data_IF_758922171785
#
_entry.id   IF_758922171785
#
_cell.length_a   1.000
_cell.length_b   1.000
_cell.length_c   1.000
_cell.angle_alpha   90.00
_cell.angle_beta   90.00
_cell.angle_gamma   90.00
#
_symmetry.space_group_name_H-M   'P 1'
#
loop_
_entity.id
_entity.type
_entity.pdbx_description
1 polymer ?
#
# COMPACT_ATOMS: atom_id res chain seq x y z
N UNK A 1 -10.11 9.96 -12.85
CA UNK A 1 -9.28 8.36 -12.76
C UNK A 1 -10.32 7.80 -13.57
N UNK A 2 -9.29 6.89 -14.58
CA UNK A 2 -9.98 5.94 -15.68
C UNK A 2 -10.34 4.52 -14.73
N UNK A 3 -11.40 4.28 -14.32
CA UNK A 3 -11.64 3.22 -13.67
C UNK A 3 -11.39 1.63 -14.37
N UNK A 4 -10.61 0.92 -14.45
CA UNK A 4 -10.59 -0.68 -15.29
C UNK A 4 -11.30 -1.24 -14.90
N UNK A 5 -11.64 -2.91 -15.70
CA UNK A 5 -12.22 -4.06 -15.31
C UNK A 5 -10.64 -4.61 -15.01
N UNK A 6 -10.45 -5.37 -14.08
CA UNK A 6 -9.16 -6.14 -13.83
C UNK A 6 -10.05 -7.16 -13.83
N UNK A 7 -9.41 -8.46 -14.91
CA UNK A 7 -9.47 -9.89 -14.61
C UNK A 7 -8.01 -10.50 -14.68
N UNK A 8 -8.21 -11.79 -13.42
CA UNK A 8 -6.71 -12.40 -13.34
C UNK A 8 -7.45 -14.08 -13.19
N UNK A 9 -7.03 -14.80 -13.96
CA UNK A 9 -7.55 -16.23 -13.90
C UNK A 9 -5.84 -17.26 -13.53
N UNK A 10 -6.25 -18.78 -12.68
CA UNK A 10 -5.62 -19.32 -12.56
C UNK A 10 -5.82 -20.80 -13.40
N UNK A 11 -5.10 -20.72 -14.29
CA UNK A 11 -5.43 -22.54 -14.63
C UNK A 11 -4.91 -23.72 -14.41
N UNK A 12 -5.51 -24.72 -13.64
CA UNK A 12 -5.64 -25.66 -13.29
C UNK A 12 -5.77 -27.09 -14.31
N UNK A 13 -5.07 -27.89 -13.64
CA UNK A 13 -5.41 -29.53 -13.87
C UNK A 13 -7.09 -29.53 -13.18
N UNK A 14 -7.67 -30.50 -13.53
CA UNK A 14 -9.13 -31.08 -12.92
C UNK A 14 -9.00 -31.12 -11.88
N UNK A 15 -9.56 -30.10 -11.16
CA UNK A 15 -10.47 -29.43 -9.64
C UNK A 15 -11.40 -30.84 -9.86
N UNK A 16 -11.98 -31.36 -8.74
CA UNK A 16 -12.82 -32.11 -7.88
C UNK A 16 -13.72 -31.28 -8.41
N UNK A 17 -15.25 -31.38 -8.93
CA UNK A 17 -16.37 -30.50 -8.99
C UNK A 17 -16.86 -30.05 -7.71
N UNK A 18 -17.04 -30.69 -6.48
CA UNK A 18 -17.77 -30.69 -5.08
C UNK A 18 -16.73 -29.03 -4.69
N UNK A 19 -15.36 -29.26 -4.73
CA UNK A 19 -14.17 -28.19 -3.93
C UNK A 19 -14.11 -27.12 -5.10
N UNK A 20 -14.82 -26.97 -6.42
CA UNK A 20 -14.44 -25.77 -7.38
C UNK A 20 -15.10 -24.83 -6.84
N UNK A 21 -16.55 -24.47 -6.21
CA UNK A 21 -17.42 -23.45 -5.40
C UNK A 21 -16.59 -22.97 -4.12
N UNK A 22 -16.07 -24.07 -2.90
CA UNK A 22 -15.41 -23.13 -1.82
C UNK A 22 -14.08 -22.71 -2.32
N UNK A 23 -13.00 -23.27 -3.53
CA UNK A 23 -12.30 -22.97 -4.12
C UNK A 23 -12.15 -21.72 -4.93
N UNK A 24 -13.26 -21.27 -5.31
CA UNK A 24 -13.53 -19.84 -5.95
C UNK A 24 -13.92 -18.86 -4.86
N UNK A 25 -14.54 -18.79 -4.17
CA UNK A 25 -15.23 -18.14 -2.97
C UNK A 25 -13.82 -17.89 -2.40
N UNK A 26 -13.36 -18.70 -1.66
CA UNK A 26 -12.10 -18.37 -0.99
C UNK A 26 -11.23 -18.09 -1.80
N UNK A 27 -10.67 -17.68 -3.20
CA UNK A 27 -9.71 -16.91 -3.72
C UNK A 27 -10.08 -15.78 -3.73
N UNK A 28 -11.80 -15.03 -4.13
CA UNK A 28 -12.36 -14.38 -3.79
C UNK A 28 -12.33 -13.68 -2.53
N UNK A 29 -12.16 -13.75 -1.75
CA UNK A 29 -12.19 -13.41 0.16
C UNK A 29 -10.98 -13.04 0.14
N UNK A 30 -9.44 -13.98 -0.35
CA UNK A 30 -8.62 -13.41 0.11
C UNK A 30 -7.70 -12.65 -0.80
N UNK A 31 -8.48 -12.72 -2.48
CA UNK A 31 -7.80 -11.40 -3.15
C UNK A 31 -8.64 -9.92 -2.71
N UNK A 32 -10.04 -10.10 -2.57
CA UNK A 32 -10.58 -8.38 -1.61
C UNK A 32 -9.51 -8.11 -0.49
N UNK A 33 -9.46 -9.03 0.49
CA UNK A 33 -8.41 -8.77 1.42
C UNK A 33 -7.70 -7.91 1.28
N UNK A 34 -5.99 -8.87 0.49
CA UNK A 34 -5.51 -7.97 -0.14
C UNK A 34 -5.60 -6.97 -0.58
N UNK A 35 -6.22 -6.53 -1.34
CA UNK A 35 -6.87 -5.45 -1.85
C UNK A 35 -7.34 -4.14 -0.86
N UNK A 36 -7.87 -4.77 -0.29
CA UNK A 36 -7.83 -3.92 1.22
C UNK A 36 -6.73 -3.36 1.98
N UNK A 37 -6.25 -4.58 2.00
CA UNK A 37 -5.21 -4.47 2.96
C UNK A 37 -3.91 -3.32 2.15
N UNK A 38 -3.72 -3.75 1.05
CA UNK A 38 -3.21 -3.10 -0.03
C UNK A 38 -3.57 -1.42 0.03
N UNK A 39 -4.69 -0.87 0.34
CA UNK A 39 -5.82 0.43 0.38
C UNK A 39 -5.81 0.73 -1.60
N UNK A 40 -5.98 -0.41 -1.81
CA UNK A 40 -6.21 -0.34 -3.77
C UNK A 40 -7.45 -0.07 -3.66
N UNK A 41 -8.57 0.93 -4.11
CA UNK A 41 -9.76 0.91 -4.45
C UNK A 41 -10.49 0.28 -5.42
N UNK A 42 -11.69 -0.93 -5.05
CA UNK A 42 -11.77 -1.31 -6.27
C UNK A 42 -13.73 -1.40 -6.14
N UNK A 43 -14.43 -2.40 -7.35
CA UNK A 43 -15.29 -2.36 -6.72
C UNK A 43 -15.94 -4.05 -6.87
N UNK A 44 -17.16 -4.18 -6.86
CA UNK A 44 -16.96 -5.96 -6.86
C UNK A 44 -16.16 -6.67 -7.62
N UNK A 45 -15.96 -8.06 -6.85
CA UNK A 45 -15.18 -8.75 -7.20
C UNK A 45 -16.04 -9.89 -7.62
N UNK A 46 -15.78 -10.67 -8.51
CA UNK A 46 -16.57 -11.77 -9.27
C UNK A 46 -16.09 -12.78 -9.43
N UNK A 47 -16.24 -14.30 -8.65
CA UNK A 47 -15.45 -14.94 -9.17
C UNK A 47 -16.03 -16.06 -10.10
N UNK A 48 -15.39 -16.72 -10.90
CA UNK A 48 -15.81 -17.84 -12.01
C UNK A 48 -15.10 -19.34 -11.49
N UNK A 49 -16.07 -20.06 -11.98
CA UNK A 49 -15.18 -21.63 -11.46
C UNK A 49 -15.52 -22.82 -12.79
N UNK A 50 -14.38 -23.13 -13.41
CA UNK A 50 -14.40 -24.30 -14.46
C UNK A 50 -13.55 -25.32 -13.62
N UNK A 51 -13.59 -26.68 -14.51
CA UNK A 51 -13.13 -27.59 -13.25
C UNK A 51 -11.14 -27.92 -13.95
N UNK A 52 -11.04 -26.82 -15.12
CA UNK A 52 -9.31 -26.27 -15.42
C UNK A 52 -9.34 -24.57 -14.92
N UNK A 53 -10.27 -24.12 -14.52
CA UNK A 53 -10.03 -22.33 -14.50
C UNK A 53 -10.36 -22.02 -13.46
N UNK A 54 -10.09 -21.16 -12.23
CA UNK A 54 -10.26 -20.31 -11.74
C UNK A 54 -10.43 -18.93 -11.83
N UNK A 55 -11.21 -17.90 -11.80
CA UNK A 55 -10.90 -16.29 -11.91
C UNK A 55 -11.57 -15.38 -10.81
N UNK A 56 -11.26 -14.33 -11.37
CA UNK A 56 -11.77 -13.20 -10.64
C UNK A 56 -12.08 -12.15 -11.81
N UNK A 57 -13.13 -11.56 -11.58
CA UNK A 57 -13.69 -10.17 -12.20
C UNK A 57 -13.29 -8.99 -11.38
N UNK A 58 -12.45 -7.99 -10.99
CA UNK A 58 -12.67 -7.12 -10.26
C UNK A 58 -13.04 -5.68 -11.04
N UNK A 59 -14.48 -5.13 -10.96
CA UNK A 59 -14.50 -3.88 -11.60
C UNK A 59 -14.08 -2.69 -11.11
N UNK A 60 -13.83 -1.61 -11.24
CA UNK A 60 -13.31 -0.45 -11.42
C UNK A 60 -12.28 -0.33 -10.35
N UNK A 61 -11.24 -1.35 -10.82
CA UNK A 61 -9.53 -1.49 -9.95
C UNK A 61 -9.12 -0.10 -10.12
N UNK A 62 -8.02 0.34 -9.01
CA UNK A 62 -7.36 1.77 -9.15
C UNK A 62 -6.45 1.01 -10.03
N UNK A 63 -5.58 2.00 -10.76
CA UNK A 63 -4.31 1.66 -11.37
C UNK A 63 -3.36 1.59 -10.50
N UNK A 64 -3.40 2.70 -9.43
CA UNK A 64 -2.33 2.85 -8.33
C UNK A 64 -2.88 2.91 -6.94
N UNK A 65 -2.18 2.96 -5.63
CA UNK A 65 -2.60 3.42 -4.17
C UNK A 65 -3.09 4.87 -4.44
N UNK A 66 -3.58 5.31 -3.41
CA UNK A 66 -3.66 6.76 -3.39
C UNK A 66 -2.61 7.23 -2.71
N UNK A 67 -2.18 8.30 -3.01
CA UNK A 67 -1.11 9.35 -2.45
C UNK A 67 -1.42 8.71 -0.99
N UNK A 68 0.11 8.99 -0.19
CA UNK A 68 0.47 8.88 1.13
C UNK A 68 1.17 9.78 1.31
N UNK A 69 0.85 10.60 2.22
CA UNK A 69 2.09 11.82 3.09
C UNK A 69 2.33 10.80 4.22
N UNK A 70 4.07 10.55 4.19
CA UNK A 70 4.42 9.83 5.44
C UNK A 70 5.00 10.98 6.06
N UNK A 71 4.50 11.40 6.84
CA UNK A 71 5.11 12.23 8.66
C UNK A 71 6.44 11.56 8.98
N UNK A 72 8.23 12.16 8.35
CA UNK A 72 9.04 11.70 8.79
C UNK A 72 9.24 12.30 10.01
N UNK A 73 9.91 12.22 10.82
CA UNK A 73 9.93 12.84 12.12
C UNK A 73 11.51 12.87 12.50
N UNK A 74 12.48 14.23 12.84
CA UNK A 74 13.92 14.43 12.79
C UNK A 74 14.04 14.67 14.20
N UNK A 75 14.89 14.57 14.73
CA UNK A 75 15.55 14.85 16.33
C UNK A 75 15.15 16.04 16.36
N UNK A 76 14.91 15.69 17.88
CA UNK A 76 14.39 16.91 18.73
C UNK A 76 15.24 18.07 18.29
N UNK A 77 14.69 19.40 18.52
CA UNK A 77 15.21 20.85 17.77
C UNK A 77 16.80 20.41 18.56
N UNK A 78 16.21 20.65 19.77
CA UNK A 78 18.03 20.37 20.95
C UNK A 78 19.14 19.42 20.28
N UNK A 79 18.46 18.50 19.73
CA UNK A 79 19.35 17.57 19.23
C UNK A 79 19.71 17.83 17.40
N UNK A 80 19.08 18.21 17.15
CA UNK A 80 19.15 18.50 15.53
C UNK A 80 20.07 20.03 15.57
N UNK A 81 19.85 20.70 15.88
CA UNK A 81 20.74 21.92 15.92
C UNK A 81 22.19 22.02 17.08
N UNK A 82 23.19 22.60 16.93
CA UNK A 82 23.80 23.05 17.97
C UNK A 82 24.16 24.31 18.58
N UNK A 83 24.76 24.90 19.17
CA UNK A 83 24.43 26.07 19.99
C UNK A 83 25.02 27.01 18.81
N UNK A 84 25.12 27.45 17.47
CA UNK A 84 25.71 28.22 16.57
C UNK A 84 24.79 28.33 15.89
N UNK A 85 23.24 27.05 15.68
CA UNK A 85 21.83 26.62 14.62
C UNK A 85 22.40 26.51 13.24
N UNK A 86 23.92 25.73 13.77
CA UNK A 86 24.48 24.65 12.43
C UNK A 86 23.52 23.20 12.88
N UNK A 87 22.59 22.26 11.54
CA UNK A 87 22.73 21.17 11.84
C UNK A 87 23.41 20.41 12.10
N UNK A 88 23.06 19.26 13.26
CA UNK A 88 24.08 18.15 14.03
C UNK A 88 24.08 16.56 12.84
N UNK A 89 25.29 16.37 12.58
CA UNK A 89 25.05 15.60 12.11
C UNK A 89 23.95 14.41 12.35
N UNK A 90 22.89 14.38 13.02
CA UNK A 90 21.81 13.90 13.12
C UNK A 90 20.74 14.21 12.14
N UNK A 91 20.97 15.28 12.58
CA UNK A 91 19.84 15.72 11.61
C UNK A 91 20.41 15.82 10.11
N UNK A 92 21.33 15.88 9.60
CA UNK A 92 22.04 15.72 8.25
C UNK A 92 22.10 14.53 7.91
N UNK A 93 22.46 13.49 8.86
CA UNK A 93 21.69 12.12 8.04
C UNK A 93 20.19 11.68 8.42
N UNK A 94 19.17 11.78 9.17
CA UNK A 94 17.79 11.99 8.61
C UNK A 94 17.37 12.57 7.76
N UNK A 95 17.80 13.57 7.43
CA UNK A 95 17.51 14.44 6.28
C UNK A 95 17.62 13.94 4.58
N UNK A 96 18.97 13.54 4.70
CA UNK A 96 19.31 12.46 3.63
C UNK A 96 18.66 11.43 3.30
N UNK A 97 18.33 10.60 4.64
CA UNK A 97 17.21 9.26 4.44
C UNK A 97 16.22 9.53 4.21
N UNK A 98 15.60 11.07 3.90
CA UNK A 98 13.93 11.36 3.82
C UNK A 98 14.61 11.89 2.17
N UNK A 99 15.92 11.98 1.89
CA UNK A 99 16.17 12.76 0.14
C UNK A 99 15.90 13.88 -0.13
N UNK A 100 15.86 14.71 1.27
CA UNK A 100 15.72 16.74 1.63
C UNK A 100 17.22 17.22 2.20
N UNK A 101 17.50 17.74 2.52
CA UNK A 101 18.43 19.27 3.18
C UNK A 101 17.20 19.54 4.35
N UNK A 102 18.47 19.77 5.22
CA UNK A 102 17.73 20.24 6.58
C UNK A 102 16.80 21.39 6.39
N UNK A 103 17.76 22.12 5.61
CA UNK A 103 16.67 23.68 4.97
C UNK A 103 15.44 23.03 4.36
N UNK A 104 15.30 22.07 4.23
CA UNK A 104 14.05 21.44 3.54
C UNK A 104 12.99 21.30 4.14
N UNK A 105 13.59 20.98 5.45
CA UNK A 105 12.51 20.34 7.04
C UNK A 105 11.79 21.57 7.32
N UNK A 106 10.59 21.23 8.11
CA UNK A 106 9.87 22.13 8.97
C UNK A 106 10.03 21.33 10.36
N UNK A 107 9.90 22.89 11.12
CA UNK A 107 9.59 21.99 12.96
C UNK A 107 8.40 22.05 13.13
N UNK A 108 7.60 20.80 13.83
CA UNK A 108 6.67 20.31 14.37
C UNK A 108 6.73 20.44 15.81
N UNK A 109 5.73 21.62 16.28
CA UNK A 109 5.96 21.38 18.17
C UNK A 109 4.70 20.11 18.39
N UNK A 110 5.47 19.81 19.89
CA UNK A 110 4.44 18.85 20.24
C UNK A 110 4.76 18.98 21.78
N UNK A 111 4.01 17.74 22.14
CA UNK A 111 3.73 18.44 23.71
C UNK A 111 4.96 17.78 24.81
N UNK A 112 5.81 17.27 23.54
CA UNK A 112 7.42 17.09 24.17
C UNK A 112 8.63 17.99 23.98
N UNK A 113 7.86 19.13 23.65
CA UNK A 113 8.82 20.29 23.00
C UNK A 113 9.12 20.01 21.01
#
# INVERSE_FOLDING_TARGET
MSEKTFLVEIGTEELPPKALRSLAESFAANFTAELDNAGLAHGTVQWFAAPRRLALKVANLAEAQPDREIEKRGPAIAQAFDAEGKPSKAAEGWARGCGITVDQAERLTTDKG
#
